data_IF_185308693113
#
_entry.id   IF_185308693113
#
_cell.length_a   1.000
_cell.length_b   1.000
_cell.length_c   1.000
_cell.angle_alpha   90.00
_cell.angle_beta   90.00
_cell.angle_gamma   90.00
#
_symmetry.space_group_name_H-M   'P 1'
#
loop_
_entity.id
_entity.type
_entity.pdbx_description
1 polymer ?
#
# COMPACT_ATOMS: atom_id res chain seq x y z
N UNK A 1 0.98 10.84 -5.92
CA UNK A 1 2.24 11.07 -5.53
C UNK A 1 2.97 12.45 -6.65
N UNK A 2 2.57 12.51 -7.72
CA UNK A 2 3.68 13.86 -8.66
C UNK A 2 3.39 14.98 -7.86
N UNK A 3 2.50 15.51 -7.47
CA UNK A 3 2.10 16.44 -7.08
C UNK A 3 3.04 16.88 -6.16
N UNK A 4 2.88 16.18 -4.97
CA UNK A 4 4.05 16.41 -3.54
C UNK A 4 5.38 16.29 -4.35
N UNK A 5 5.82 16.06 -5.46
CA UNK A 5 7.16 16.31 -6.06
C UNK A 5 7.48 17.19 -6.55
N UNK A 6 6.72 17.83 -7.07
CA UNK A 6 6.29 18.93 -8.13
C UNK A 6 6.89 18.83 -9.88
N UNK A 7 6.07 17.32 -10.11
CA UNK A 7 6.71 16.67 -11.09
C UNK A 7 5.44 17.27 -11.99
N UNK A 8 5.46 17.90 -13.50
CA UNK A 8 3.85 17.84 -14.08
C UNK A 8 3.91 16.45 -14.68
N UNK A 9 2.56 16.09 -14.29
CA UNK A 9 2.61 15.13 -14.98
C UNK A 9 2.18 15.15 -16.35
N UNK A 10 2.95 14.38 -17.56
CA UNK A 10 3.25 14.95 -19.01
C UNK A 10 1.88 14.32 -19.74
N UNK A 11 0.43 13.34 -18.92
CA UNK A 11 -0.02 13.04 -19.31
C UNK A 11 -1.03 13.29 -18.05
N UNK A 12 -2.14 14.41 -18.06
CA UNK A 12 -2.92 14.32 -16.72
C UNK A 12 -4.67 13.81 -17.02
N UNK A 13 -4.32 12.22 -16.82
CA UNK A 13 -5.34 11.14 -16.97
C UNK A 13 -5.53 10.68 -15.81
N UNK A 14 -6.79 10.02 -16.09
CA UNK A 14 -7.21 9.22 -14.72
C UNK A 14 -7.83 8.03 -15.29
N UNK A 15 -7.65 7.01 -14.24
CA UNK A 15 -7.92 5.67 -14.83
C UNK A 15 -8.59 4.91 -14.09
N UNK A 16 -9.98 3.97 -14.76
CA UNK A 16 -11.06 3.49 -14.41
C UNK A 16 -10.42 2.37 -13.22
N UNK A 17 -10.12 2.49 -12.25
CA UNK A 17 -9.55 1.08 -11.42
C UNK A 17 -11.12 0.23 -10.77
N UNK A 18 -12.55 0.74 -11.11
CA UNK A 18 -13.14 -0.32 -10.31
C UNK A 18 -13.93 -1.36 -12.16
N UNK A 19 -13.40 -0.36 -13.26
CA UNK A 19 -13.41 -1.22 -14.18
C UNK A 19 -12.24 -2.86 -15.18
N UNK A 20 -11.52 -2.38 -14.40
CA UNK A 20 -10.37 -3.51 -14.57
C UNK A 20 -10.81 -4.69 -14.05
N UNK A 21 -11.50 -5.59 -14.82
CA UNK A 21 -11.71 -6.82 -14.64
C UNK A 21 -11.50 -7.61 -15.85
N UNK A 22 -11.46 -8.67 -15.37
CA UNK A 22 -11.10 -10.09 -16.45
C UNK A 22 -11.48 -9.62 -17.77
N UNK A 23 -13.10 -9.71 -17.84
CA UNK A 23 -13.74 -9.71 -18.68
C UNK A 23 -13.79 -8.16 -19.48
N UNK A 24 -12.95 -7.23 -18.83
CA UNK A 24 -12.58 -6.01 -20.12
C UNK A 24 -11.29 -5.51 -20.21
N UNK A 25 -10.55 -7.02 -20.21
CA UNK A 25 -9.20 -7.14 -20.67
C UNK A 25 -8.77 -6.48 -21.86
N UNK A 26 -10.07 -6.80 -22.53
CA UNK A 26 -10.39 -6.91 -24.16
C UNK A 26 -10.97 -5.68 -24.46
N UNK A 27 -11.37 -4.92 -23.42
CA UNK A 27 -12.54 -4.14 -24.50
C UNK A 27 -12.38 -2.67 -25.15
N UNK A 28 -12.73 -2.70 -25.58
CA UNK A 28 -12.96 -1.58 -26.87
C UNK A 28 -14.44 -0.44 -26.94
N UNK A 29 -14.71 0.21 -26.53
CA UNK A 29 -15.94 1.09 -26.61
C UNK A 29 -16.29 2.38 -25.63
N UNK A 30 -17.49 2.66 -25.55
CA UNK A 30 -17.67 3.98 -24.52
C UNK A 30 -16.43 3.95 -23.38
N UNK A 31 -16.14 5.23 -23.17
CA UNK A 31 -15.30 5.25 -21.70
C UNK A 31 -16.42 4.99 -20.54
N UNK A 32 -15.81 4.10 -19.78
CA UNK A 32 -16.39 3.77 -18.37
C UNK A 32 -16.90 5.07 -17.72
N UNK A 33 -18.20 4.77 -17.04
CA UNK A 33 -19.09 5.93 -16.12
C UNK A 33 -17.76 6.46 -14.84
N UNK A 34 -17.98 7.31 -14.68
CA UNK A 34 -17.63 8.18 -13.24
C UNK A 34 -17.43 7.29 -12.31
N UNK A 35 -18.39 6.69 -11.87
CA UNK A 35 -18.19 5.71 -10.56
C UNK A 35 -16.99 4.44 -10.92
N UNK A 36 -16.61 4.27 -11.51
CA UNK A 36 -15.43 3.69 -12.03
C UNK A 36 -13.98 4.19 -11.81
N UNK A 37 -13.92 5.20 -12.05
CA UNK A 37 -13.01 6.44 -11.52
C UNK A 37 -13.11 6.68 -10.04
N UNK A 38 -13.96 5.90 -9.29
CA UNK A 38 -14.15 6.57 -8.12
C UNK A 38 -14.49 7.80 -7.17
N UNK A 39 -15.18 8.44 -8.48
CA UNK A 39 -15.79 9.91 -7.78
C UNK A 39 -15.91 9.70 -6.64
N UNK A 40 -16.66 9.20 -6.05
CA UNK A 40 -17.61 9.08 -4.64
C UNK A 40 -16.64 9.72 -3.67
N UNK A 41 -15.13 8.90 -3.89
CA UNK A 41 -14.31 9.24 -2.63
C UNK A 41 -12.82 10.49 -3.50
N UNK A 42 -13.01 11.12 -4.18
CA UNK A 42 -12.32 12.48 -4.94
C UNK A 42 -12.84 13.00 -3.74
N UNK A 43 -12.34 14.50 -3.41
CA UNK A 43 -12.23 15.67 -2.37
C UNK A 43 -12.85 16.43 -3.71
N UNK A 44 -13.63 17.58 -3.25
CA UNK A 44 -14.33 18.56 -4.08
C UNK A 44 -13.03 19.37 -4.79
N UNK A 45 -12.15 19.87 -4.53
CA UNK A 45 -10.78 20.64 -5.65
C UNK A 45 -10.37 18.91 -6.60
N UNK A 46 -10.38 18.04 -6.48
CA UNK A 46 -9.95 16.47 -7.43
C UNK A 46 -11.16 16.72 -8.80
N UNK A 47 -12.25 16.65 -7.97
CA UNK A 47 -13.74 16.68 -8.88
C UNK A 47 -13.57 18.01 -9.92
N UNK A 48 -13.29 19.07 -9.57
CA UNK A 48 -12.78 20.30 -10.03
C UNK A 48 -11.86 19.86 -11.19
N UNK A 49 -11.00 19.12 -11.26
CA UNK A 49 -10.29 18.71 -12.15
C UNK A 49 -10.76 17.65 -13.12
N UNK A 50 -11.24 16.53 -12.37
CA UNK A 50 -11.75 15.72 -13.29
C UNK A 50 -13.13 15.81 -13.90
N UNK A 51 -13.83 16.51 -13.95
CA UNK A 51 -14.92 16.62 -14.76
C UNK A 51 -14.78 17.47 -16.15
N UNK A 52 -14.14 18.30 -16.07
CA UNK A 52 -13.53 19.51 -17.28
C UNK A 52 -12.89 17.88 -18.48
N UNK A 53 -12.14 17.46 -17.68
CA UNK A 53 -10.96 16.43 -18.53
C UNK A 53 -12.08 14.96 -18.70
N UNK A 54 -12.99 14.38 -17.87
CA UNK A 54 -13.92 13.38 -18.39
C UNK A 54 -14.97 14.01 -19.27
N UNK A 55 -15.55 15.05 -19.40
CA UNK A 55 -16.48 15.43 -20.72
C UNK A 55 -15.66 15.79 -21.96
N UNK A 56 -14.26 15.91 -21.87
CA UNK A 56 -13.67 15.91 -22.78
C UNK A 56 -13.41 14.61 -23.38
N UNK A 57 -12.61 12.92 -22.82
CA UNK A 57 -12.43 12.02 -23.34
C UNK A 57 -13.38 11.60 -23.62
N UNK A 58 -14.17 11.25 -22.52
CA UNK A 58 -15.73 10.73 -22.66
C UNK A 58 -16.66 10.72 -24.39
N UNK A 59 -16.12 11.25 -24.99
CA UNK A 59 -16.45 11.92 -26.78
C UNK A 59 -15.97 10.81 -27.31
N UNK A 60 -14.21 10.27 -27.04
CA UNK A 60 -14.11 9.46 -27.89
C UNK A 60 -14.45 7.91 -27.82
N UNK A 61 -13.15 7.03 -27.87
CA UNK A 61 -13.34 5.79 -27.49
C UNK A 61 -12.41 5.07 -26.91
N UNK A 62 -12.83 4.31 -25.44
CA UNK A 62 -12.18 3.54 -24.90
C UNK A 62 -11.45 2.43 -25.24
N UNK A 63 -10.06 2.18 -25.03
CA UNK A 63 -9.00 1.05 -25.28
C UNK A 63 -8.99 0.29 -23.89
N UNK A 64 -8.98 -0.53 -23.18
CA UNK A 64 -8.99 -0.90 -21.90
C UNK A 64 -7.32 -1.27 -21.77
N UNK A 65 -7.00 -1.79 -23.07
CA UNK A 65 -5.53 -2.55 -22.98
C UNK A 65 -4.29 -1.28 -23.48
N UNK A 66 -4.56 -0.08 -24.56
CA UNK A 66 -4.01 0.43 -24.63
C UNK A 66 -4.06 1.55 -23.75
N UNK A 67 -4.81 1.97 -22.60
CA UNK A 67 -4.77 2.98 -21.89
C UNK A 67 -4.32 1.67 -20.18
N UNK A 68 -4.45 0.93 -20.24
CA UNK A 68 -3.70 0.43 -19.12
C UNK A 68 -2.12 0.20 -19.51
N UNK A 69 -1.69 0.19 -20.46
CA UNK A 69 -0.06 -0.16 -20.74
C UNK A 69 0.10 1.70 -20.57
N UNK A 70 -0.45 2.51 -21.01
CA UNK A 70 -0.30 3.90 -20.96
C UNK A 70 0.05 4.30 -19.66
N UNK A 71 -0.48 3.66 -18.58
CA UNK A 71 -0.77 3.98 -17.25
C UNK A 71 0.28 3.38 -16.75
N UNK A 72 0.42 2.10 -16.85
CA UNK A 72 1.87 1.11 -16.62
C UNK A 72 2.61 1.95 -16.86
N UNK A 73 2.98 2.45 -18.13
CA UNK A 73 4.87 3.46 -18.20
C UNK A 73 4.76 4.89 -18.05
N UNK A 74 3.27 4.98 -17.42
CA UNK A 74 3.53 6.28 -16.78
C UNK A 74 3.99 6.00 -14.93
N UNK A 75 3.10 5.29 -14.58
CA UNK A 75 3.61 5.10 -12.93
C UNK A 75 5.16 4.60 -13.19
N UNK A 76 5.52 3.57 -13.84
CA UNK A 76 6.97 3.60 -14.10
C UNK A 76 8.20 4.52 -14.15
N UNK A 77 7.55 5.97 -15.34
CA UNK A 77 8.45 7.25 -15.23
C UNK A 77 8.25 7.89 -14.54
N UNK A 78 6.71 8.20 -13.53
CA UNK A 78 6.82 9.20 -12.34
C UNK A 78 7.64 8.08 -11.30
N UNK A 79 8.13 7.32 -10.79
CA UNK A 79 8.43 6.33 -9.89
C UNK A 79 10.14 6.35 -10.62
N UNK A 80 10.57 6.48 -11.50
CA UNK A 80 11.75 6.90 -11.92
C UNK A 80 11.80 8.11 -11.64
N UNK A 81 11.35 9.08 -12.34
CA UNK A 81 12.04 10.48 -12.16
C UNK A 81 11.78 10.91 -10.45
N UNK A 82 10.87 10.02 -9.43
CA UNK A 82 10.92 9.90 -8.14
C UNK A 82 12.40 9.90 -7.60
N UNK A 83 12.75 8.74 -8.44
CA UNK A 83 13.99 8.03 -7.96
C UNK A 83 15.72 8.97 -8.46
N UNK A 84 14.95 9.55 -9.63
CA UNK A 84 16.33 10.57 -10.18
C UNK A 84 16.61 11.47 -9.05
N UNK A 85 14.98 12.18 -9.18
CA UNK A 85 14.86 13.54 -7.80
C UNK A 85 15.42 13.22 -6.81
N UNK A 86 15.44 12.33 -6.44
CA UNK A 86 15.96 11.18 -4.76
C UNK A 86 17.27 11.39 -4.96
N UNK A 87 18.03 10.97 -6.48
CA UNK A 87 19.48 10.61 -6.48
C UNK A 87 20.20 12.10 -5.95
N UNK A 88 19.61 13.12 -7.30
CA UNK A 88 20.22 14.24 -7.09
C UNK A 88 19.81 14.96 -5.74
N UNK A 89 19.01 15.27 -4.92
CA UNK A 89 18.87 16.06 -3.68
C UNK A 89 19.59 14.97 -2.50
N UNK A 90 19.68 13.58 -2.66
CA UNK A 90 20.59 12.86 -1.98
C UNK A 90 22.39 13.22 -2.09
N UNK A 91 22.75 12.99 -3.51
CA UNK A 91 23.88 13.06 -3.78
C UNK A 91 24.77 14.33 -3.69
N UNK A 92 23.91 15.54 -3.67
CA UNK A 92 24.37 16.77 -3.42
C UNK A 92 24.72 16.76 -1.76
N UNK A 93 25.20 18.07 -1.36
CA UNK A 93 25.92 18.32 -0.18
C UNK A 93 24.46 18.66 -0.04
N UNK A 94 23.69 18.05 2.14
CA UNK A 94 22.70 18.75 2.41
C UNK A 94 22.66 20.44 2.43
N UNK A 95 21.69 20.67 2.16
CA UNK A 95 21.59 22.38 1.57
C UNK A 95 20.37 22.41 3.14
N UNK A 96 21.20 22.82 4.21
CA UNK A 96 20.56 22.87 5.24
C UNK A 96 20.01 24.44 5.34
N UNK A 97 18.84 24.54 5.37
CA UNK A 97 17.92 25.42 5.65
C UNK A 97 17.37 25.72 6.62
N UNK A 98 17.49 27.08 7.11
CA UNK A 98 17.49 27.67 8.72
C UNK A 98 16.54 28.55 7.98
N UNK A 99 15.05 28.89 8.91
CA UNK A 99 14.24 29.85 9.34
C UNK A 99 13.96 30.43 10.46
N UNK A 100 14.05 32.11 10.27
CA UNK A 100 14.00 32.68 11.46
C UNK A 100 15.44 32.75 12.92
N UNK A 101 16.66 31.83 12.21
CA UNK A 101 17.61 31.89 12.51
C UNK A 101 18.72 32.34 11.83
N UNK A 102 19.93 33.17 12.70
CA UNK A 102 21.13 33.08 12.01
C UNK A 102 22.15 32.15 11.45
N UNK A 103 23.20 32.22 10.72
CA UNK A 103 24.19 30.95 10.43
C UNK A 103 24.68 30.50 11.84
N UNK A 104 24.65 29.17 12.11
CA UNK A 104 24.88 28.11 13.07
C UNK A 104 26.15 28.48 13.97
N UNK A 105 27.35 28.95 13.30
CA UNK A 105 28.67 28.95 13.65
C UNK A 105 28.13 30.52 14.63
N UNK A 106 27.31 31.61 14.41
CA UNK A 106 27.09 32.44 15.41
C UNK A 106 26.52 32.27 16.82
N UNK A 107 25.86 30.71 17.03
CA UNK A 107 25.11 30.42 18.31
C UNK A 107 26.19 29.39 18.69
N UNK A 108 26.27 29.78 20.85
CA UNK A 108 27.49 28.75 20.64
C UNK A 108 26.15 27.59 21.93
N UNK A 109 26.16 26.80 21.74
CA UNK A 109 24.97 25.65 22.69
C UNK A 109 24.60 24.37 21.70
N UNK A 110 23.46 23.69 22.13
CA UNK A 110 23.23 22.40 21.79
C UNK A 110 22.01 23.15 20.77
N UNK A 111 21.81 23.15 19.49
CA UNK A 111 20.48 23.32 18.81
C UNK A 111 19.87 22.38 18.77
N UNK A 112 18.34 22.09 18.59
CA UNK A 112 17.33 21.33 18.34
C UNK A 112 16.93 21.62 17.11
N UNK A 113 17.83 20.53 16.42
CA UNK A 113 17.04 20.75 15.18
C UNK A 113 16.25 19.60 14.88
N UNK A 114 14.89 19.74 14.06
CA UNK A 114 13.98 18.84 13.58
C UNK A 114 14.09 18.43 11.80
N UNK A 115 14.58 17.25 11.69
CA UNK A 115 14.77 16.88 10.14
C UNK A 115 13.76 16.43 10.06
N UNK A 116 12.82 16.78 8.91
CA UNK A 116 11.63 16.43 8.30
C UNK A 116 11.98 15.66 6.96
N UNK A 117 13.02 14.25 7.11
CA UNK A 117 12.54 13.68 5.29
C UNK A 117 11.22 13.74 4.82
N UNK A 118 11.24 14.07 3.60
CA UNK A 118 10.10 14.29 3.14
C UNK A 118 9.49 13.22 3.16
N UNK A 119 7.74 12.74 3.12
CA UNK A 119 7.25 11.23 3.52
C UNK A 119 7.53 9.98 2.07
N UNK A 120 7.77 10.66 0.60
CA UNK A 120 8.22 10.09 -0.32
C UNK A 120 9.25 9.38 -0.20
N UNK A 121 10.25 9.86 0.68
CA UNK A 121 11.73 9.18 0.67
C UNK A 121 11.38 7.89 1.44
N UNK A 122 11.12 8.16 2.65
CA UNK A 122 11.00 7.04 3.48
C UNK A 122 10.64 5.43 3.54
N UNK A 123 9.16 6.36 2.92
CA UNK A 123 8.58 5.23 1.53
C UNK A 123 9.28 4.36 0.60
N UNK A 124 10.00 5.28 0.24
CA UNK A 124 10.61 4.48 -1.45
C UNK A 124 11.95 4.15 -0.71
N UNK A 125 12.57 4.19 0.48
CA UNK A 125 13.26 3.72 0.87
C UNK A 125 13.31 2.44 1.77
N UNK A 126 12.03 1.94 2.09
CA UNK A 126 11.50 1.12 2.98
C UNK A 126 11.58 0.23 1.57
N UNK A 127 10.37 0.37 0.71
CA UNK A 127 10.35 -0.67 -0.69
C UNK A 127 11.10 -0.65 -1.01
N UNK A 128 12.65 -0.37 -1.13
CA UNK A 128 13.65 -0.84 -1.79
C UNK A 128 14.43 -1.81 -1.18
N UNK A 129 14.12 -1.58 0.65
CA UNK A 129 15.04 -2.43 1.30
C UNK A 129 14.04 -3.54 1.35
N UNK A 130 12.87 -3.64 0.89
CA UNK A 130 12.10 -4.93 1.16
C UNK A 130 12.12 -5.85 0.09
N UNK A 131 12.56 -5.10 -0.92
CA UNK A 131 12.78 -5.29 -2.29
C UNK A 131 14.12 -6.10 -2.41
N UNK A 132 15.13 -5.94 -1.77
CA UNK A 132 16.42 -6.50 -1.52
C UNK A 132 16.05 -7.61 -0.97
N UNK A 133 15.52 -7.93 0.23
CA UNK A 133 15.05 -9.08 0.57
C UNK A 133 14.09 -9.87 -0.35
N UNK A 134 13.30 -9.34 -1.24
CA UNK A 134 12.59 -10.18 -2.05
C UNK A 134 13.05 -10.73 -2.80
N UNK A 135 14.44 -10.08 -3.38
CA UNK A 135 15.36 -10.73 -4.15
C UNK A 135 15.68 -11.99 -3.99
N UNK A 136 16.53 -12.05 -2.57
CA UNK A 136 17.27 -13.15 -1.62
C UNK A 136 15.98 -14.60 -1.56
N UNK A 137 14.83 -13.98 -1.49
CA UNK A 137 13.84 -15.01 -1.33
C UNK A 137 13.10 -15.85 -2.53
N UNK A 138 12.83 -14.98 -3.74
CA UNK A 138 12.15 -15.80 -4.92
C UNK A 138 10.98 -16.04 -4.43
N UNK A 139 10.90 -17.02 -5.00
CA UNK A 139 9.97 -18.14 -4.74
C UNK A 139 9.21 -18.02 -3.45
N UNK A 140 9.98 -18.15 -2.17
CA UNK A 140 9.93 -18.46 -0.89
C UNK A 140 8.91 -17.63 -0.34
N UNK A 141 8.65 -16.01 -0.51
CA UNK A 141 7.94 -15.26 -0.33
C UNK A 141 6.26 -15.51 -0.26
N UNK A 142 5.82 -15.67 0.46
CA UNK A 142 4.21 -16.30 1.26
C UNK A 142 3.38 -15.14 1.04
N UNK A 143 3.98 -13.83 1.92
CA UNK A 143 3.02 -13.04 2.06
C UNK A 143 3.92 -11.55 2.00
N UNK A 144 3.27 -10.37 1.59
CA UNK A 144 4.42 -9.12 1.47
C UNK A 144 3.14 -7.82 2.24
N UNK A 145 3.30 -6.97 3.05
CA UNK A 145 2.68 -5.78 3.65
C UNK A 145 4.29 -4.90 3.77
N UNK A 146 3.89 -3.59 3.63
CA UNK A 146 4.63 -2.32 3.89
C UNK A 146 5.83 -2.36 4.63
N UNK A 147 6.39 -3.38 5.39
CA UNK A 147 7.54 -3.23 6.12
C UNK A 147 7.50 -4.78 6.54
N UNK A 148 6.41 -5.38 6.67
CA UNK A 148 7.06 -7.45 6.81
C UNK A 148 6.08 -8.24 5.28
N UNK A 149 6.93 -9.21 5.91
CA UNK A 149 7.26 -10.36 5.10
C UNK A 149 6.72 -11.80 5.66
N UNK A 150 6.06 -12.69 5.07
CA UNK A 150 6.12 -14.24 5.40
C UNK A 150 6.92 -14.81 4.52
N UNK A 151 7.51 -15.89 4.68
CA UNK A 151 8.49 -16.70 3.68
C UNK A 151 8.62 -17.51 4.36
N UNK A 152 8.89 -18.87 3.36
CA UNK A 152 9.04 -20.76 3.84
C UNK A 152 10.51 -20.72 3.84
N UNK A 153 10.66 -21.00 4.97
CA UNK A 153 12.10 -21.68 5.35
C UNK A 153 12.33 -23.03 4.58
N UNK A 154 13.18 -23.91 3.66
CA UNK A 154 13.29 -24.99 2.96
C UNK A 154 14.33 -25.75 4.14
N UNK A 155 14.16 -27.43 4.01
CA UNK A 155 14.83 -27.69 4.96
C UNK A 155 16.53 -27.51 4.81
N UNK A 156 17.58 -26.80 5.08
CA UNK A 156 18.84 -26.85 4.81
C UNK A 156 19.32 -25.31 4.36
N UNK A 157 18.35 -24.41 4.45
CA UNK A 157 18.46 -23.18 3.49
C UNK A 157 18.26 -22.08 5.17
N UNK A 158 19.35 -20.95 4.80
CA UNK A 158 19.44 -20.40 5.80
C UNK A 158 18.47 -19.19 5.64
N UNK A 159 17.79 -18.87 7.08
CA UNK A 159 16.31 -17.84 7.29
C UNK A 159 17.37 -16.44 7.31
N UNK A 160 16.70 -15.67 6.89
CA UNK A 160 17.01 -13.95 6.76
C UNK A 160 17.80 -13.29 8.15
N UNK A 161 18.79 -12.82 7.75
CA UNK A 161 19.63 -12.20 9.02
C UNK A 161 18.73 -11.27 9.29
N UNK A 162 18.32 -11.30 10.80
CA UNK A 162 17.52 -11.06 12.12
C UNK A 162 18.69 -9.73 12.74
N UNK A 163 18.51 -8.85 12.78
CA UNK A 163 19.39 -7.19 13.82
C UNK A 163 18.44 -6.13 14.55
N UNK A 164 19.07 -6.15 15.23
CA UNK A 164 18.41 -5.00 16.16
C UNK A 164 18.72 -3.58 16.26
N UNK A 165 19.41 -2.96 14.87
CA UNK A 165 19.64 -1.66 14.23
C UNK A 165 17.92 -1.66 13.39
N UNK A 166 18.14 -0.29 13.38
CA UNK A 166 17.39 0.59 12.60
C UNK A 166 16.84 0.06 11.28
N UNK A 167 15.62 -0.61 10.84
CA UNK A 167 15.76 -1.01 9.50
C UNK A 167 16.34 -2.59 9.79
N UNK A 168 16.76 -2.66 10.03
CA UNK A 168 17.00 -4.75 9.98
C UNK A 168 15.48 -5.03 10.31
N UNK A 169 15.56 -6.31 10.07
CA UNK A 169 14.31 -7.52 10.52
C UNK A 169 14.63 -8.18 11.42
N UNK A 170 13.35 -7.54 11.74
CA UNK A 170 12.94 -8.29 13.79
C UNK A 170 12.04 -9.31 12.82
N UNK A 171 12.01 -10.54 14.26
CA UNK A 171 11.52 -11.88 14.04
C UNK A 171 10.11 -11.16 15.08
N UNK A 172 8.81 -11.26 14.53
CA UNK A 172 7.56 -11.03 14.72
C UNK A 172 7.35 -11.79 15.96
N UNK A 173 7.52 -12.87 15.80
CA UNK A 173 6.78 -14.56 16.48
C UNK A 173 7.42 -15.02 17.24
N UNK A 174 8.51 -14.22 17.78
CA UNK A 174 9.58 -14.85 19.61
C UNK A 174 10.16 -16.01 19.39
N UNK A 175 10.38 -16.35 17.87
CA UNK A 175 11.00 -17.73 17.59
C UNK A 175 9.93 -18.82 17.54
N UNK A 176 9.12 -18.71 17.49
CA UNK A 176 7.78 -19.25 16.63
C UNK A 176 7.53 -19.63 15.42
N UNK A 177 6.88 -20.63 15.09
CA UNK A 177 6.58 -20.22 13.07
C UNK A 177 5.23 -20.69 13.21
N UNK A 178 5.05 -20.46 11.62
CA UNK A 178 3.69 -20.52 11.49
C UNK A 178 3.51 -21.95 10.77
N UNK A 179 2.00 -22.43 11.37
CA UNK A 179 1.71 -23.64 11.02
C UNK A 179 1.04 -23.49 9.67
N UNK A 180 -0.12 -22.73 10.28
CA UNK A 180 -1.40 -22.55 8.96
C UNK A 180 -1.84 -21.35 8.85
N UNK A 181 -1.60 -20.88 7.28
CA UNK A 181 -1.88 -19.24 7.32
C UNK A 181 -2.85 -19.22 6.02
N UNK A 182 -3.61 -18.54 5.89
CA UNK A 182 -5.02 -17.80 5.35
C UNK A 182 -4.18 -16.63 5.30
N UNK A 183 -5.04 -16.09 3.68
CA UNK A 183 -5.45 -14.88 3.06
C UNK A 183 -6.46 -14.41 2.56
N UNK A 184 -7.45 -13.85 2.66
CA UNK A 184 -8.55 -13.68 1.56
C UNK A 184 -8.10 -11.90 1.03
N UNK A 185 -7.32 -11.55 1.39
CA UNK A 185 -6.89 -10.45 0.17
C UNK A 185 -5.79 -9.36 1.08
N UNK A 186 -5.77 -8.26 0.86
CA UNK A 186 -4.12 -7.65 0.85
C UNK A 186 -4.94 -6.77 2.24
N UNK A 187 -4.17 -7.09 3.12
CA UNK A 187 -3.85 -6.53 4.61
C UNK A 187 -5.83 -7.21 5.42
N UNK A 188 -5.94 -8.80 5.12
CA UNK A 188 -6.92 -9.42 5.37
C UNK A 188 -6.56 -11.01 5.35
N UNK A 189 -5.57 -11.21 6.41
CA UNK A 189 -5.17 -12.66 6.69
C UNK A 189 -5.21 -13.33 8.13
N UNK A 190 -5.06 -14.34 8.48
CA UNK A 190 -5.09 -15.58 9.87
C UNK A 190 -3.63 -16.13 9.94
N UNK A 191 -3.19 -16.36 10.84
CA UNK A 191 -2.17 -17.54 11.22
C UNK A 191 -2.48 -18.09 12.74
N UNK A 192 -1.81 -19.35 12.43
CA UNK A 192 -1.43 -19.71 13.77
C UNK A 192 -0.38 -20.53 13.61
N UNK A 193 0.53 -19.81 15.07
CA UNK A 193 1.66 -20.31 15.03
C UNK A 193 2.22 -22.29 16.10
N UNK A 194 2.88 -22.53 15.33
CA UNK A 194 2.97 -23.92 15.72
C UNK A 194 3.37 -24.39 17.00
N UNK A 195 4.32 -23.74 17.75
CA UNK A 195 4.54 -23.85 19.30
C UNK A 195 3.31 -23.19 20.22
N UNK A 196 3.33 -22.37 19.79
CA UNK A 196 2.51 -21.37 21.16
C UNK A 196 0.54 -21.50 20.31
N UNK A 197 0.56 -21.91 19.12
CA UNK A 197 -0.86 -22.30 18.76
C UNK A 197 -1.55 -21.14 19.19
N UNK A 198 -0.73 -19.90 19.09
CA UNK A 198 -1.36 -18.45 18.95
C UNK A 198 -2.02 -18.10 17.34
N UNK A 199 -3.55 -17.39 17.35
CA UNK A 199 -4.15 -17.29 16.45
C UNK A 199 -3.80 -15.99 16.42
N UNK A 200 -3.10 -15.53 15.38
CA UNK A 200 -3.36 -14.12 15.01
C UNK A 200 -4.48 -13.56 13.36
N UNK A 201 -4.97 -12.36 13.64
CA UNK A 201 -5.80 -12.27 12.66
C UNK A 201 -5.82 -11.06 12.42
N UNK A 202 -5.69 -10.34 10.91
CA UNK A 202 -5.69 -9.23 10.41
C UNK A 202 -6.75 -8.58 9.51
N UNK A 203 -7.77 -8.26 9.62
CA UNK A 203 -9.00 -7.96 8.72
C UNK A 203 -8.73 -6.71 8.31
N UNK A 204 -8.63 -5.85 7.39
CA UNK A 204 -8.66 -4.68 6.60
C UNK A 204 -10.40 -4.26 7.01
N UNK A 205 -10.30 -2.83 7.70
CA UNK A 205 -11.40 -2.05 7.65
C UNK A 205 -12.46 -2.61 8.58
N UNK A 206 -11.99 -4.10 9.67
CA UNK A 206 -12.69 -4.73 10.93
C UNK A 206 -12.34 -3.92 12.03
N UNK A 207 -12.91 -3.28 13.06
CA UNK A 207 -12.11 -3.37 14.44
C UNK A 207 -12.34 -4.88 14.80
N UNK A 208 -11.48 -5.53 15.46
CA UNK A 208 -11.95 -6.22 16.43
C UNK A 208 -12.17 -6.25 17.87
N UNK A 209 -13.62 -6.24 17.98
CA UNK A 209 -14.32 -6.35 19.17
C UNK A 209 -14.46 -7.54 19.61
N UNK A 210 -15.01 -7.62 20.80
CA UNK A 210 -15.03 -9.21 21.11
C UNK A 210 -16.24 -9.81 20.03
N UNK A 211 -17.64 -9.16 20.09
CA UNK A 211 -18.57 -9.71 19.01
C UNK A 211 -17.96 -10.27 17.71
N UNK A 212 -17.07 -9.31 17.33
CA UNK A 212 -16.70 -9.34 15.55
C UNK A 212 -15.42 -10.47 16.09
N UNK A 213 -14.68 -10.75 17.07
CA UNK A 213 -13.78 -12.35 17.29
C UNK A 213 -14.73 -13.86 17.44
N UNK A 214 -15.86 -13.16 17.66
CA UNK A 214 -16.59 -14.80 17.81
C UNK A 214 -17.47 -15.31 16.33
N UNK A 215 -17.59 -13.90 15.45
CA UNK A 215 -17.62 -14.36 14.09
C UNK A 215 -16.74 -14.55 12.84
N UNK A 216 -15.95 -14.15 13.38
CA UNK A 216 -14.41 -13.65 12.45
C UNK A 216 -13.84 -14.67 13.37
N UNK A 217 -13.34 -16.09 13.00
CA UNK A 217 -12.04 -16.88 13.52
C UNK A 217 -11.03 -16.84 12.84
N UNK A 218 -10.36 -17.90 12.89
CA UNK A 218 -9.19 -18.68 11.62
C UNK A 218 -9.97 -19.12 10.76
N UNK A 219 -10.93 -20.09 11.11
CA UNK A 219 -11.95 -21.41 10.76
C UNK A 219 -12.62 -20.15 9.56
N UNK A 220 -13.11 -19.14 10.31
CA UNK A 220 -14.08 -19.03 9.21
C UNK A 220 -13.13 -17.85 8.11
N UNK A 221 -11.92 -17.53 8.53
CA UNK A 221 -11.31 -17.22 7.15
C UNK A 221 -10.92 -18.03 6.18
N UNK A 222 -10.45 -19.12 6.79
CA UNK A 222 -10.00 -20.77 6.03
C UNK A 222 -10.88 -20.84 4.80
N UNK A 223 -12.23 -20.87 5.50
CA UNK A 223 -13.61 -21.11 4.83
C UNK A 223 -14.38 -20.42 4.02
N UNK A 224 -13.72 -19.48 4.12
CA UNK A 224 -13.60 -18.29 2.99
C UNK A 224 -12.90 -18.44 2.08
N UNK A 225 -11.49 -18.54 1.97
CA UNK A 225 -10.54 -19.22 1.28
C UNK A 225 -10.74 -20.37 0.45
N UNK A 226 -11.02 -21.42 1.18
CA UNK A 226 -11.82 -22.45 0.60
C UNK A 226 -12.64 -22.88 0.01
N UNK A 227 -14.07 -22.09 0.17
CA UNK A 227 -14.81 -22.39 -0.88
C UNK A 227 -14.34 -21.24 -1.82
N UNK A 228 -13.88 -20.35 -1.90
CA UNK A 228 -13.53 -19.61 -3.29
C UNK A 228 -12.45 -20.49 -4.20
N UNK A 229 -11.99 -21.52 -3.60
CA UNK A 229 -11.08 -22.31 -4.48
C UNK A 229 -11.61 -23.15 -4.70
N UNK A 230 -12.96 -23.69 -4.59
CA UNK A 230 -13.58 -24.89 -4.48
C UNK A 230 -15.07 -24.37 -5.61
N UNK A 231 -15.30 -23.43 -6.21
CA UNK A 231 -16.06 -23.10 -7.11
C UNK A 231 -17.71 -23.06 -6.83
N UNK A 232 -17.92 -22.75 -5.77
CA UNK A 232 -19.05 -22.86 -5.05
C UNK A 232 -19.48 -21.26 -5.28
N UNK A 233 -20.42 -21.07 -6.61
CA UNK A 233 -20.77 -19.41 -6.87
C UNK A 233 -21.87 -18.72 -5.51
N UNK A 234 -21.77 -19.42 -4.59
CA UNK A 234 -22.39 -18.41 -2.96
C UNK A 234 -21.14 -18.15 -2.14
N UNK A 235 -20.50 -16.95 -2.07
CA UNK A 235 -19.59 -16.47 -1.85
C UNK A 235 -20.13 -16.46 -0.16
N UNK A 236 -19.49 -17.24 0.87
CA UNK A 236 -20.01 -16.97 2.20
C UNK A 236 -19.80 -15.58 2.67
N UNK A 237 -20.85 -14.80 3.16
CA UNK A 237 -20.85 -13.88 4.00
C UNK A 237 -20.46 -13.34 4.99
N UNK A 238 -19.55 -13.13 5.35
CA UNK A 238 -20.00 -12.78 7.00
C UNK A 238 -20.14 -10.94 7.07
N UNK A 239 -21.51 -11.27 7.68
CA UNK A 239 -22.00 -9.69 7.85
C UNK A 239 -21.58 -9.48 9.59
N UNK A 240 -21.01 -8.55 9.58
CA UNK A 240 -20.40 -8.29 11.31
C UNK A 240 -21.08 -6.36 10.96
N UNK A 241 -21.56 -6.22 12.09
CA UNK A 241 -22.38 -4.90 12.95
C UNK A 241 -20.33 -4.03 13.21
N UNK A 242 -20.65 -3.08 12.56
CA UNK A 242 -18.91 -2.66 12.62
C UNK A 242 -19.61 -0.91 13.46
N UNK A 243 -19.44 -0.74 14.90
CA UNK A 243 -19.12 0.94 15.74
C UNK A 243 -18.07 1.55 14.79
N UNK A 244 -18.27 2.48 14.02
CA UNK A 244 -17.21 3.42 13.99
C UNK A 244 -17.32 4.65 14.84
N UNK A 245 -16.39 5.31 15.49
CA UNK A 245 -16.27 6.37 15.90
C UNK A 245 -15.42 7.71 15.07
N UNK A 246 -16.24 8.10 14.27
CA UNK A 246 -15.35 9.05 13.58
C UNK A 246 -14.68 10.44 14.16
N UNK A 247 -13.87 10.87 14.44
CA UNK A 247 -13.46 12.32 14.53
C UNK A 247 -13.93 13.84 14.31
N UNK A 248 -15.04 14.35 15.07
CA UNK A 248 -15.54 15.39 14.14
C UNK A 248 -14.05 16.32 14.05
N UNK A 249 -13.95 16.61 13.39
CA UNK A 249 -12.88 17.61 12.06
C UNK A 249 -13.32 19.33 12.51
N UNK A 250 -14.72 19.12 12.98
CA UNK A 250 -15.25 21.07 12.85
C UNK A 250 -15.19 21.89 14.25
N UNK A 251 -14.51 21.40 15.09
CA UNK A 251 -14.29 21.83 16.47
C UNK A 251 -12.85 22.67 16.59
N UNK A 252 -12.25 22.44 16.62
CA UNK A 252 -10.53 22.67 16.62
C UNK A 252 -10.67 24.22 15.92
N UNK A 253 -10.85 25.15 15.91
CA UNK A 253 -10.53 26.59 15.62
C UNK A 253 -9.61 27.02 16.60
#
# INVERSE_FOLDING_TARGET
MPKALGFTDKTKGYFPHKFSSEIHLNYVGPYPVPSDYGVDHMTVREREEFDPWYNEVSRGTFDFKKEASLYCKNDVDILTQGSLKFRDQFLGHPVIIYKDFEDPRSYYGFIRATVYPPRAFTTAHARLKLYSYLEKLQDRVFYIDTDSLIYLVKEGEKPLELGNYLGDLTDELDGDSIQEFAAAGPKSYAYQTRIKKKVVMRVKGITQTRECCERVSFDSVRELVEGYLSNKQEGNTIEIRQHSIRRDKKGFA
#
